data_IF_383776236478
#
_entry.id   IF_383776236478
#
_cell.length_a   1.000
_cell.length_b   1.000
_cell.length_c   1.000
_cell.angle_alpha   90.00
_cell.angle_beta   90.00
_cell.angle_gamma   90.00
#
_symmetry.space_group_name_H-M   'P 1'
#
loop_
_entity.id
_entity.type
_entity.pdbx_description
1 polymer ?
#
# COMPACT_ATOMS: atom_id res chain seq x y z
N UNK A 1 80.33 17.52 -9.06
CA UNK A 1 78.75 17.67 -8.97
C UNK A 1 78.33 16.58 -8.02
N UNK A 2 77.95 16.74 -7.08
CA UNK A 2 77.38 17.54 -6.19
C UNK A 2 75.82 16.56 -6.31
N UNK A 3 74.65 15.86 -5.39
CA UNK A 3 75.60 15.82 -4.02
C UNK A 3 74.21 15.05 -3.45
N UNK A 4 74.25 13.61 -2.48
CA UNK A 4 74.11 13.82 -1.67
C UNK A 4 72.50 14.15 -1.19
N UNK A 5 71.66 13.27 0.02
CA UNK A 5 72.39 12.23 0.77
C UNK A 5 70.70 11.29 1.17
N UNK A 6 71.03 10.35 2.13
CA UNK A 6 71.46 9.41 3.54
C UNK A 6 69.84 9.46 4.04
N UNK A 7 69.22 8.73 4.11
CA UNK A 7 69.63 7.88 5.59
C UNK A 7 68.26 8.33 6.67
N UNK A 8 67.16 7.32 7.67
CA UNK A 8 67.44 6.68 7.96
C UNK A 8 65.82 5.71 8.33
N UNK A 9 66.17 4.54 8.92
CA UNK A 9 65.00 3.77 9.50
C UNK A 9 64.64 4.18 10.65
N UNK A 10 62.91 3.76 10.85
CA UNK A 10 63.09 2.44 12.01
C UNK A 10 61.89 1.63 11.72
N UNK A 11 61.91 0.56 12.31
CA UNK A 11 60.76 -0.48 12.66
C UNK A 11 60.04 -0.18 13.66
N UNK A 12 58.82 -0.68 13.61
CA UNK A 12 57.93 -2.00 13.96
C UNK A 12 56.87 -1.48 14.62
N UNK A 13 55.58 -2.47 14.55
CA UNK A 13 55.67 -4.18 14.03
C UNK A 13 54.40 -4.56 13.47
N UNK A 14 53.74 -5.82 13.02
CA UNK A 14 52.36 -6.51 12.86
C UNK A 14 52.28 -7.39 13.98
N UNK A 15 51.00 -8.36 14.15
CA UNK A 15 50.98 -9.19 13.03
C UNK A 15 49.61 -9.19 12.10
N UNK A 16 49.90 -9.74 10.83
CA UNK A 16 49.55 -11.12 10.32
C UNK A 16 48.51 -11.43 11.09
N UNK A 17 47.39 -11.84 10.10
CA UNK A 17 47.33 -13.27 9.75
C UNK A 17 46.51 -13.12 8.36
N UNK A 18 46.07 -13.62 6.98
CA UNK A 18 45.31 -14.07 6.64
C UNK A 18 44.22 -13.98 6.11
N UNK A 19 43.87 -13.08 4.82
CA UNK A 19 42.38 -13.74 3.91
C UNK A 19 42.52 -15.01 3.80
N UNK A 20 41.54 -15.79 3.60
CA UNK A 20 41.55 -16.45 2.94
C UNK A 20 39.77 -16.81 2.24
N UNK A 21 39.43 -17.00 1.00
CA UNK A 21 37.88 -17.01 0.15
C UNK A 21 37.45 -17.83 0.79
N UNK A 22 36.40 -17.70 0.71
CA UNK A 22 35.10 -19.08 0.44
C UNK A 22 33.78 -18.84 -0.60
N UNK A 23 34.63 -18.79 -1.76
CA UNK A 23 33.67 -19.31 -2.67
C UNK A 23 32.37 -20.17 -2.32
N UNK A 24 31.18 -20.41 -2.45
CA UNK A 24 30.81 -21.49 -2.00
C UNK A 24 29.70 -21.96 -3.39
N UNK A 25 30.36 -23.22 -3.85
CA UNK A 25 29.88 -23.60 -5.27
C UNK A 25 28.22 -24.42 -5.20
N UNK A 26 27.56 -23.77 -6.03
CA UNK A 26 26.17 -24.35 -6.12
C UNK A 26 26.08 -25.90 -7.20
N UNK A 27 26.11 -26.73 -6.14
CA UNK A 27 25.54 -28.14 -6.67
C UNK A 27 24.17 -28.70 -6.09
N UNK A 28 23.68 -29.34 -6.58
CA UNK A 28 21.59 -29.41 -6.30
C UNK A 28 21.63 -30.64 -6.08
N UNK A 29 20.45 -30.62 -5.66
CA UNK A 29 19.71 -31.71 -4.87
C UNK A 29 19.68 -32.18 -4.20
N UNK A 30 18.51 -31.86 -2.88
CA UNK A 30 18.04 -32.44 -2.21
C UNK A 30 18.52 -32.40 -0.54
N UNK A 31 17.66 -31.92 0.45
CA UNK A 31 17.93 -31.83 1.66
C UNK A 31 17.84 -30.34 2.57
N UNK A 32 16.97 -29.40 2.59
CA UNK A 32 17.29 -28.68 3.88
C UNK A 32 17.29 -29.27 5.10
N UNK A 33 18.78 -28.81 5.92
CA UNK A 33 18.85 -29.32 7.30
C UNK A 33 19.45 -28.26 7.89
N UNK A 34 18.37 -27.68 8.97
CA UNK A 34 18.72 -26.51 10.36
C UNK A 34 20.26 -27.27 10.77
N UNK A 35 21.55 -26.26 10.67
CA UNK A 35 22.59 -26.79 11.71
C UNK A 35 22.31 -25.63 12.93
N UNK A 36 21.99 -26.84 14.25
CA UNK A 36 22.08 -25.92 15.42
C UNK A 36 23.58 -26.46 15.92
N UNK A 37 23.89 -24.58 15.75
CA UNK A 37 25.95 -24.72 16.55
C UNK A 37 25.88 -24.41 18.19
N UNK A 38 25.99 -25.59 18.66
CA UNK A 38 26.26 -25.54 19.86
C UNK A 38 27.11 -24.32 20.63
N UNK A 39 26.29 -22.90 21.79
CA UNK A 39 27.22 -22.57 22.43
C UNK A 39 26.18 -23.02 23.79
N UNK A 40 26.71 -24.14 24.60
CA UNK A 40 26.82 -23.96 26.11
C UNK A 40 28.18 -23.63 26.46
N UNK A 41 28.35 -22.27 27.00
CA UNK A 41 29.21 -21.70 28.31
C UNK A 41 28.63 -20.52 28.72
N UNK A 42 28.48 -20.49 30.16
CA UNK A 42 27.30 -18.81 30.90
C UNK A 42 25.97 -19.47 30.26
N UNK A 43 24.97 -19.32 31.64
CA UNK A 43 23.88 -19.56 31.58
C UNK A 43 23.03 -18.27 32.00
N UNK A 44 22.57 -17.69 30.50
CA UNK A 44 21.29 -17.12 30.65
C UNK A 44 20.36 -17.55 29.34
N UNK A 45 19.55 -18.72 28.97
CA UNK A 45 18.92 -18.68 27.63
C UNK A 45 17.75 -17.93 28.06
N UNK A 46 17.94 -16.08 27.71
CA UNK A 46 16.55 -14.90 27.25
C UNK A 46 15.23 -16.26 27.38
N UNK A 47 14.28 -16.90 28.21
CA UNK A 47 13.35 -17.28 27.83
C UNK A 47 12.55 -16.06 27.56
N UNK A 48 12.29 -15.85 26.40
CA UNK A 48 11.55 -14.71 25.68
C UNK A 48 10.10 -15.44 25.89
N UNK A 49 9.48 -15.18 26.73
CA UNK A 49 7.82 -14.48 27.34
C UNK A 49 7.39 -14.54 26.31
N UNK A 50 6.29 -15.26 25.23
CA UNK A 50 5.53 -14.80 24.57
C UNK A 50 4.53 -14.08 25.28
N UNK A 51 4.20 -12.85 25.15
CA UNK A 51 3.35 -11.68 25.89
C UNK A 51 1.98 -12.59 25.11
N UNK A 52 0.73 -12.33 26.62
CA UNK A 52 -0.37 -12.62 26.37
C UNK A 52 -0.91 -11.80 25.24
N UNK A 53 -0.34 -10.71 24.71
CA UNK A 53 -0.71 -9.90 23.12
C UNK A 53 -0.36 -10.89 22.36
N UNK A 54 0.92 -11.24 22.11
CA UNK A 54 1.62 -12.42 20.86
C UNK A 54 0.83 -13.33 21.09
N UNK A 55 0.47 -13.90 22.18
CA UNK A 55 -0.61 -15.10 21.76
C UNK A 55 -1.77 -15.21 21.30
N UNK A 56 -2.35 -13.87 21.67
CA UNK A 56 -3.59 -13.66 21.43
C UNK A 56 -3.43 -13.32 19.86
N UNK A 57 -2.92 -13.19 19.06
CA UNK A 57 -2.27 -12.34 18.08
C UNK A 57 -2.32 -14.01 17.24
N UNK A 58 -1.11 -14.85 17.84
CA UNK A 58 -0.87 -15.94 17.43
C UNK A 58 -2.31 -17.01 16.71
N UNK A 59 -2.85 -16.44 17.94
CA UNK A 59 -4.23 -17.82 18.32
C UNK A 59 -5.11 -16.77 17.18
N UNK A 60 -5.34 -15.86 16.94
CA UNK A 60 -6.19 -14.89 15.80
C UNK A 60 -5.85 -14.84 14.31
N UNK A 61 -4.14 -15.47 14.38
CA UNK A 61 -3.71 -15.67 12.80
C UNK A 61 -4.45 -16.98 12.28
N UNK A 62 -4.06 -18.24 13.27
CA UNK A 62 -4.69 -19.51 13.20
C UNK A 62 -5.71 -19.68 12.46
N UNK A 63 -7.05 -19.11 13.38
CA UNK A 63 -8.28 -19.11 12.99
C UNK A 63 -8.79 -18.03 11.91
N UNK A 64 -8.13 -17.32 11.49
CA UNK A 64 -8.26 -16.12 10.34
C UNK A 64 -9.10 -16.86 9.14
N UNK A 65 -10.05 -17.20 8.56
CA UNK A 65 -10.06 -17.45 7.24
C UNK A 65 -9.94 -16.73 6.10
N UNK A 66 -9.37 -15.43 6.28
CA UNK A 66 -8.82 -14.65 5.12
C UNK A 66 -6.69 -14.84 5.13
N UNK A 67 -6.85 -15.33 6.24
CA UNK A 67 -4.77 -15.56 6.00
C UNK A 67 -5.09 -16.82 5.76
N UNK A 68 -5.98 -18.13 5.58
CA UNK A 68 -6.14 -18.67 4.78
C UNK A 68 -6.19 -18.88 3.60
N UNK A 69 -7.54 -18.28 3.45
CA UNK A 69 -7.71 -18.06 1.95
C UNK A 69 -6.18 -16.92 0.90
N UNK A 70 -5.99 -16.00 1.87
CA UNK A 70 -4.63 -15.19 1.36
C UNK A 70 -3.61 -16.13 0.55
N UNK A 71 -3.36 -17.80 1.84
CA UNK A 71 -2.18 -18.39 1.11
C UNK A 71 -2.98 -19.56 -0.33
N UNK A 72 -3.82 -19.59 -0.33
CA UNK A 72 -4.92 -20.42 -1.31
C UNK A 72 -5.12 -19.71 -2.57
N UNK A 73 -5.03 -18.21 -2.35
CA UNK A 73 -5.26 -17.83 -3.72
C UNK A 73 -3.76 -16.27 -4.01
N UNK A 74 -2.75 -16.81 -3.02
CA UNK A 74 -1.20 -16.74 -3.18
C UNK A 74 -1.08 -15.00 -3.44
N UNK A 75 -2.20 -14.36 -2.01
CA UNK A 75 -1.97 -13.40 -1.85
C UNK A 75 -1.05 -13.08 -0.57
N UNK A 76 -0.14 -11.92 -0.45
CA UNK A 76 1.19 -11.80 0.51
C UNK A 76 -0.06 -11.62 1.58
N UNK A 77 -0.71 -11.17 1.86
CA UNK A 77 -1.33 -10.94 3.14
C UNK A 77 -2.91 -11.01 3.27
N UNK A 78 -3.43 -11.01 4.43
CA UNK A 78 -4.91 -11.08 4.46
C UNK A 78 -5.92 -9.74 3.82
N UNK A 79 -5.08 -8.66 3.65
CA UNK A 79 -5.37 -7.46 3.47
C UNK A 79 -6.21 -7.00 2.01
N UNK A 80 -5.34 -7.59 1.30
CA UNK A 80 -6.00 -8.16 -0.24
C UNK A 80 -7.61 -8.54 -0.56
N UNK A 81 -8.49 -8.87 0.36
CA UNK A 81 -9.54 -8.70 0.84
C UNK A 81 -10.39 -8.12 0.71
N UNK A 82 -9.44 -7.03 1.41
CA UNK A 82 -10.04 -5.88 1.98
C UNK A 82 -10.70 -4.63 0.95
N UNK A 83 -9.60 -4.71 -0.15
CA UNK A 83 -9.45 -4.00 -1.62
C UNK A 83 -10.79 -4.85 -2.49
N UNK A 84 -10.19 -5.89 -2.60
CA UNK A 84 -11.42 -6.66 -3.33
C UNK A 84 -12.45 -6.10 -3.10
N UNK A 85 -13.13 -6.80 -1.53
CA UNK A 85 -14.75 -6.20 -0.60
C UNK A 85 -14.92 -5.02 -1.46
N UNK A 86 -13.73 -3.74 -0.87
CA UNK A 86 -14.38 -2.55 -1.40
C UNK A 86 -14.50 -2.50 -3.01
N UNK A 87 -13.90 -2.57 -3.65
CA UNK A 87 -14.31 -3.20 -5.35
C UNK A 87 -15.33 -3.48 -6.12
N UNK A 88 -15.75 -4.41 -4.64
CA UNK A 88 -16.88 -5.13 -4.91
C UNK A 88 -18.05 -4.55 -4.41
N UNK A 89 -18.22 -3.72 -3.20
CA UNK A 89 -19.17 -3.01 -3.31
C UNK A 89 -19.57 -1.36 -3.71
N UNK A 90 -18.36 -1.21 -4.32
CA UNK A 90 -18.57 0.17 -4.41
C UNK A 90 -19.41 0.22 -6.16
N UNK A 91 -19.96 0.92 -6.57
CA UNK A 91 -20.83 0.82 -7.60
C UNK A 91 -20.21 0.71 -8.94
N UNK A 92 -19.77 0.20 -9.82
CA UNK A 92 -18.99 0.41 -11.25
C UNK A 92 -17.81 0.03 -10.41
N UNK A 93 -17.56 -0.61 -9.68
CA UNK A 93 -16.40 -0.94 -8.99
C UNK A 93 -15.38 0.66 -8.55
N UNK A 94 -13.96 -0.23 -8.07
CA UNK A 94 -12.64 1.24 -8.15
C UNK A 94 -11.73 0.75 -8.82
N UNK A 95 -11.46 0.10 -9.49
CA UNK A 95 -10.49 -0.55 -10.09
C UNK A 95 -10.36 -1.13 -11.87
N UNK A 96 -9.76 -0.87 -12.48
CA UNK A 96 -10.22 -0.85 -14.12
C UNK A 96 -9.09 -1.27 -14.66
N UNK A 97 -8.98 -1.93 -15.96
CA UNK A 97 -7.87 -2.41 -16.48
C UNK A 97 -7.14 -1.09 -17.00
N UNK A 98 -7.04 0.06 -17.20
CA UNK A 98 -6.55 1.22 -17.73
C UNK A 98 -6.28 2.12 -16.36
N UNK A 99 -7.05 1.88 -15.65
CA UNK A 99 -6.28 2.60 -14.42
C UNK A 99 -4.55 3.16 -13.95
N UNK A 100 -4.47 4.32 -13.94
CA UNK A 100 -3.13 4.49 -13.19
C UNK A 100 -3.62 4.61 -11.59
N UNK A 101 -3.43 3.48 -11.17
CA UNK A 101 -3.51 3.62 -9.29
C UNK A 101 -2.03 3.67 -8.49
N UNK A 102 -2.23 4.36 -7.78
CA UNK A 102 -1.23 4.72 -6.76
C UNK A 102 -1.60 3.98 -5.25
N UNK A 103 -0.62 3.35 -4.79
CA UNK A 103 -1.16 2.58 -3.37
C UNK A 103 0.04 2.53 -2.48
N UNK A 104 -0.61 3.75 -1.34
CA UNK A 104 0.12 4.45 -0.17
C UNK A 104 0.33 2.81 0.79
N UNK A 105 1.45 2.51 1.63
CA UNK A 105 1.40 1.50 2.65
C UNK A 105 1.48 0.49 1.88
N UNK A 106 1.95 0.15 0.53
CA UNK A 106 2.23 -0.79 0.00
C UNK A 106 2.08 -2.16 0.35
N UNK A 107 3.68 -2.33 1.85
CA UNK A 107 4.08 -3.43 2.30
C UNK A 107 2.92 -4.14 3.12
N UNK A 108 3.14 -5.60 2.91
CA UNK A 108 3.67 -6.54 1.70
C UNK A 108 3.70 -6.64 0.11
N UNK A 109 2.48 -5.92 0.19
CA UNK A 109 2.56 -5.72 -1.53
C UNK A 109 1.10 -6.46 -2.02
N UNK A 110 -0.07 -6.50 -0.79
CA UNK A 110 -0.79 -7.50 -1.14
C UNK A 110 -2.26 -6.36 -2.11
N UNK A 111 -2.06 -4.95 -1.63
CA UNK A 111 -3.38 -4.01 -2.20
C UNK A 111 -2.35 -3.65 -3.66
N UNK A 112 -1.16 -3.81 -4.19
CA UNK A 112 -0.50 -3.56 -5.16
C UNK A 112 -0.84 -4.73 -6.23
N UNK A 113 -1.04 -6.14 -5.39
CA UNK A 113 -0.84 -7.41 -6.20
C UNK A 113 -2.24 -7.55 -6.91
N UNK A 114 -3.84 -6.83 -6.18
CA UNK A 114 -4.93 -6.89 -6.49
C UNK A 114 -5.07 -6.07 -7.56
N UNK A 115 -4.23 -4.77 -7.36
CA UNK A 115 -4.24 -3.45 -8.27
C UNK A 115 -3.95 -3.82 -9.73
N UNK A 116 -2.44 -4.75 -9.40
CA UNK A 116 -1.86 -4.85 -10.79
C UNK A 116 -2.65 -6.13 -11.76
N UNK A 117 -3.43 -7.29 -10.76
CA UNK A 117 -4.27 -8.27 -11.51
C UNK A 117 -5.23 -7.14 -12.24
N UNK A 118 -5.97 -6.38 -11.90
CA UNK A 118 -6.73 -5.86 -13.06
C UNK A 118 -6.36 -5.18 -14.01
N UNK A 119 -5.75 -4.21 -13.60
CA UNK A 119 -4.55 -2.97 -14.46
C UNK A 119 -3.86 -4.00 -15.74
N UNK A 120 -3.61 -5.14 -14.85
CA UNK A 120 -3.07 -6.17 -16.20
C UNK A 120 -1.65 -5.29 -17.10
N UNK A 121 -1.65 -4.76 -18.31
CA UNK A 121 -1.17 -3.99 -19.23
C UNK A 121 -1.56 -3.50 -20.07
N UNK A 122 -2.64 -2.45 -19.05
CA UNK A 122 -3.71 -1.59 -19.90
C UNK A 122 -3.23 -0.16 -19.23
N UNK A 123 -3.25 -0.37 -17.84
CA UNK A 123 -2.79 1.02 -17.06
C UNK A 123 -1.45 0.47 -16.31
N UNK A 124 -1.95 1.27 -15.00
CA UNK A 124 -0.25 1.37 -14.66
C UNK A 124 -0.54 1.09 -13.16
N UNK A 125 0.48 0.61 -12.37
CA UNK A 125 -0.05 0.75 -10.65
C UNK A 125 1.54 1.14 -10.19
N UNK A 126 1.73 1.45 -8.98
CA UNK A 126 2.89 3.12 -8.67
C UNK A 126 2.85 2.60 -6.95
N UNK A 127 3.62 1.88 -6.26
CA UNK A 127 3.28 1.73 -5.05
C UNK A 127 4.25 1.93 -4.12
N UNK A 128 4.26 2.55 -3.01
CA UNK A 128 5.07 3.62 -1.61
C UNK A 128 4.94 2.65 -0.46
N UNK A 129 6.35 1.86 -0.23
CA UNK A 129 6.20 2.02 1.37
C UNK A 129 7.55 2.57 2.33
N UNK A 130 7.73 2.66 3.19
CA UNK A 130 8.86 3.33 4.04
C UNK A 130 9.70 1.80 3.99
N UNK A 131 8.81 0.88 4.05
CA UNK A 131 9.53 -0.80 4.38
C UNK A 131 10.05 -1.08 3.34
N UNK A 132 11.30 -2.19 3.07
CA UNK A 132 11.29 -2.84 2.30
C UNK A 132 10.22 -3.99 1.70
N UNK A 133 9.97 -4.26 0.72
CA UNK A 133 8.83 -5.27 0.71
C UNK A 133 9.13 -5.83 -1.29
N UNK A 134 9.20 -7.06 -1.63
CA UNK A 134 9.25 -8.24 -2.56
C UNK A 134 8.60 -7.13 -3.92
N UNK A 135 9.40 -6.97 -5.09
CA UNK A 135 8.66 -6.35 -6.50
C UNK A 135 7.21 -7.01 -6.73
N UNK A 136 6.51 -6.51 -7.37
CA UNK A 136 5.36 -6.95 -7.30
C UNK A 136 5.28 -6.86 -9.08
N UNK A 137 5.24 -7.70 -9.70
CA UNK A 137 4.61 -7.90 -11.14
C UNK A 137 3.81 -6.85 -11.33
N UNK A 138 4.38 -6.75 -13.07
CA UNK A 138 3.09 -5.26 -13.23
C UNK A 138 2.62 -3.88 -12.42
N UNK A 139 3.62 -3.42 -11.52
CA UNK A 139 3.44 -2.58 -10.49
C UNK A 139 5.50 -2.03 -10.57
N UNK A 140 4.95 -0.59 -10.88
CA UNK A 140 6.46 0.04 -10.47
C UNK A 140 6.39 0.32 -9.34
N UNK A 141 7.08 0.01 -7.94
CA UNK A 141 7.66 -0.02 -6.64
C UNK A 141 8.38 0.68 -6.37
N UNK A 142 8.33 1.31 -5.14
CA UNK A 142 9.39 2.30 -4.51
C UNK A 142 9.18 1.77 -2.89
N UNK A 143 9.87 1.39 -2.49
CA UNK A 143 10.29 0.93 -0.87
C UNK A 143 10.93 2.07 -0.41
N UNK A 144 10.98 2.12 0.56
CA UNK A 144 12.11 3.20 1.73
C UNK A 144 11.65 4.54 1.05
N UNK A 145 10.11 4.93 0.66
CA UNK A 145 9.80 6.15 0.37
C UNK A 145 8.45 6.38 1.42
N UNK A 146 8.35 7.56 2.08
CA UNK A 146 7.83 7.77 3.39
C UNK A 146 6.63 8.66 2.62
N UNK A 147 5.51 8.40 2.40
CA UNK A 147 4.10 9.15 1.98
C UNK A 147 4.04 9.98 2.49
N UNK A 148 4.48 10.10 3.49
CA UNK A 148 4.48 11.94 4.53
C UNK A 148 5.37 13.10 3.57
N UNK A 149 6.14 12.33 2.75
CA UNK A 149 7.03 13.16 1.65
C UNK A 149 5.68 13.38 0.54
N UNK A 150 4.92 13.67 0.35
CA UNK A 150 3.86 13.85 -0.35
C UNK A 150 4.13 14.55 -1.63
N UNK A 151 5.17 15.80 -1.60
CA UNK A 151 6.08 16.19 -2.74
C UNK A 151 7.08 15.27 -3.52
N UNK A 152 8.09 14.47 -2.77
CA UNK A 152 9.02 13.41 -3.81
C UNK A 152 7.73 12.58 -4.29
N UNK A 153 6.80 11.79 -3.23
CA UNK A 153 6.02 11.06 -3.83
C UNK A 153 5.21 11.06 -5.24
N UNK A 154 4.64 12.69 -5.19
CA UNK A 154 4.18 13.17 -6.70
C UNK A 154 5.27 13.06 -7.55
N UNK A 155 6.44 13.53 -7.67
CA UNK A 155 7.32 13.72 -8.56
C UNK A 155 7.82 12.31 -8.92
N UNK A 156 7.85 10.89 -8.30
CA UNK A 156 8.07 9.76 -8.54
C UNK A 156 6.64 9.03 -9.18
N UNK A 157 5.63 9.90 -9.58
CA UNK A 157 4.00 9.85 -9.73
C UNK A 157 4.43 9.85 -11.05
N UNK A 158 4.82 11.23 -11.35
CA UNK A 158 4.71 12.19 -12.24
C UNK A 158 5.54 11.18 -13.62
N UNK A 159 6.94 11.54 -12.61
CA UNK A 159 8.34 10.54 -13.65
C UNK A 159 7.28 8.64 -13.96
N UNK A 160 6.64 8.14 -13.78
CA UNK A 160 6.49 6.83 -13.48
C UNK A 160 5.57 7.28 -14.58
N UNK A 161 4.48 7.84 -14.56
CA UNK A 161 3.38 8.29 -15.46
C UNK A 161 4.21 8.45 -17.07
N UNK A 162 4.95 9.65 -16.84
CA UNK A 162 5.57 9.71 -18.24
C UNK A 162 6.44 8.80 -18.82
N UNK A 163 7.55 7.68 -17.95
CA UNK A 163 8.26 6.81 -18.76
C UNK A 163 7.27 5.54 -18.96
N UNK A 164 5.97 5.52 -18.21
CA UNK A 164 5.07 4.57 -18.96
C UNK A 164 4.53 4.98 -20.16
N UNK A 165 4.08 6.14 -20.59
CA UNK A 165 3.24 6.81 -21.54
C UNK A 165 4.55 6.83 -23.07
N UNK A 166 5.20 7.16 -22.33
CA UNK A 166 6.40 6.99 -23.57
C UNK A 166 7.06 6.13 -24.35
N UNK A 167 7.08 4.92 -23.33
CA UNK A 167 6.99 3.68 -24.20
C UNK A 167 5.67 2.97 -24.54
N UNK A 168 4.39 3.87 -25.20
CA UNK A 168 3.10 3.04 -25.10
C UNK A 168 3.25 3.97 -26.62
N UNK A 169 2.98 3.34 -27.89
CA UNK A 169 2.33 4.14 -28.88
C UNK A 169 0.94 4.54 -28.63
N UNK A 170 0.21 4.71 -27.47
CA UNK A 170 -1.13 5.09 -27.27
C UNK A 170 -1.34 6.80 -26.88
N UNK A 171 -2.02 7.46 -28.04
CA UNK A 171 -2.06 8.55 -28.10
C UNK A 171 -3.29 8.60 -27.21
N UNK A 172 -3.62 10.10 -26.96
CA UNK A 172 -4.50 10.62 -26.29
C UNK A 172 -5.47 9.88 -24.88
N UNK A 173 -4.53 9.38 -24.19
CA UNK A 173 -5.06 8.70 -22.96
C UNK A 173 -4.76 10.32 -21.97
N UNK A 174 -5.34 10.03 -20.76
CA UNK A 174 -5.46 11.59 -20.31
C UNK A 174 -4.07 11.01 -18.84
N UNK A 175 -3.47 12.24 -19.09
CA UNK A 175 -2.53 11.48 -17.98
C UNK A 175 -2.38 11.94 -16.63
N UNK A 176 -2.57 11.30 -15.94
CA UNK A 176 -2.81 11.43 -14.64
C UNK A 176 -3.05 9.78 -13.52
N UNK A 177 -3.45 10.00 -12.02
CA UNK A 177 -3.82 9.05 -11.46
C UNK A 177 -5.45 8.67 -11.35
N UNK A 178 -6.00 7.50 -11.46
CA UNK A 178 -8.01 7.58 -11.65
C UNK A 178 -7.93 7.43 -10.39
N UNK A 179 -7.07 6.62 -9.23
CA UNK A 179 -7.08 5.97 -8.09
C UNK A 179 -5.82 6.23 -7.14
N UNK A 180 -6.57 6.13 -5.84
CA UNK A 180 -5.05 6.81 -4.55
C UNK A 180 -5.87 5.67 -3.56
N UNK A 181 -4.71 4.77 -3.13
CA UNK A 181 -5.23 4.30 -2.31
C UNK A 181 -4.50 4.11 -1.11
N UNK A 182 -4.55 3.92 0.20
CA UNK A 182 -3.99 3.59 0.93
C UNK A 182 -4.81 2.36 2.18
N UNK A 183 -3.52 1.97 2.59
CA UNK A 183 -3.91 0.28 3.77
C UNK A 183 -2.99 0.97 5.01
N UNK A 184 -2.65 2.26 4.84
CA UNK A 184 -1.41 2.66 5.84
C UNK A 184 -2.17 2.97 7.61
N UNK A 185 -1.61 2.87 8.74
CA UNK A 185 -1.49 2.86 10.06
C UNK A 185 -0.31 3.33 10.80
N UNK A 186 0.15 3.70 11.51
CA UNK A 186 0.71 4.51 12.27
C UNK A 186 1.04 3.13 13.33
N UNK A 187 1.71 2.79 13.88
CA UNK A 187 2.75 1.82 14.69
C UNK A 187 1.56 2.07 16.39
N UNK A 188 0.93 1.66 16.72
CA UNK A 188 -0.14 1.62 17.51
C UNK A 188 0.62 1.71 19.00
N UNK A 189 0.75 2.52 19.75
CA UNK A 189 1.12 2.85 21.16
C UNK A 189 -0.02 2.36 21.89
N UNK A 190 -1.22 2.48 21.82
CA UNK A 190 -2.26 2.11 23.08
C UNK A 190 -2.86 3.07 23.14
N UNK A 191 -1.87 4.39 23.07
CA UNK A 191 -2.58 5.79 23.61
C UNK A 191 -3.02 6.70 22.37
N UNK A 192 -4.10 6.80 22.97
CA UNK A 192 -5.16 7.32 21.63
C UNK A 192 -4.59 8.37 21.33
N UNK A 193 -4.39 9.61 22.25
CA UNK A 193 -3.72 10.68 22.17
C UNK A 193 -2.58 10.85 21.52
N UNK A 194 -1.53 9.85 21.22
CA UNK A 194 -0.62 9.76 20.30
C UNK A 194 -1.13 9.19 18.91
N UNK A 195 -1.67 8.00 19.17
CA UNK A 195 -2.00 7.41 17.96
C UNK A 195 -3.28 7.43 17.06
N UNK A 196 -4.06 8.66 17.38
CA UNK A 196 -4.82 9.33 16.44
C UNK A 196 -4.23 10.56 15.98
N UNK A 197 -3.74 11.56 16.36
CA UNK A 197 -2.92 12.37 15.86
C UNK A 197 -2.29 11.85 14.19
N UNK A 198 -1.29 10.52 14.29
CA UNK A 198 -0.27 9.97 13.99
C UNK A 198 -1.37 9.43 12.42
N UNK A 199 -2.65 8.46 12.85
CA UNK A 199 -3.42 8.35 11.55
C UNK A 199 -3.71 9.31 11.06
N UNK A 200 -4.46 10.73 11.42
CA UNK A 200 -4.61 11.60 10.98
C UNK A 200 -3.62 12.41 9.69
N UNK A 201 -2.19 12.65 10.38
CA UNK A 201 -1.06 13.15 9.84
C UNK A 201 -1.05 11.89 8.40
N UNK A 202 -1.16 10.40 8.67
CA UNK A 202 -0.71 9.68 7.61
C UNK A 202 -1.94 9.69 6.44
N UNK A 203 -3.19 10.27 6.64
CA UNK A 203 -4.72 10.22 5.74
C UNK A 203 -4.29 11.88 5.22
N UNK A 204 -3.82 12.74 6.00
CA UNK A 204 -3.70 13.77 5.23
C UNK A 204 -2.57 13.77 4.52
N UNK A 205 -1.62 13.91 4.00
CA UNK A 205 -0.61 13.37 3.51
C UNK A 205 -0.64 12.65 2.20
N UNK A 206 -1.56 11.49 2.55
CA UNK A 206 -2.51 10.68 1.19
C UNK A 206 -3.43 12.04 0.37
N UNK A 207 -4.19 12.71 1.19
CA UNK A 207 -5.27 13.29 0.94
C UNK A 207 -4.03 14.82 -0.22
N UNK A 208 -3.03 15.16 0.38
CA UNK A 208 -2.30 15.94 -0.27
C UNK A 208 -1.44 15.25 -1.62
N UNK A 209 -1.11 14.25 -1.26
CA UNK A 209 -0.84 13.15 -2.76
C UNK A 209 -1.44 13.21 -3.57
N UNK A 210 -3.05 12.79 -3.11
CA UNK A 210 -4.09 12.65 -4.34
C UNK A 210 -4.56 13.95 -4.81
N UNK A 211 -4.44 15.14 -4.05
CA UNK A 211 -5.20 16.34 -5.17
C UNK A 211 -4.43 16.87 -5.96
N UNK A 212 -2.49 16.44 -5.58
CA UNK A 212 -2.04 16.65 -6.20
C UNK A 212 -1.61 15.79 -7.47
N UNK A 213 -2.13 14.78 -7.90
CA UNK A 213 -1.02 13.65 -8.60
C UNK A 213 -3.18 13.20 -9.36
N UNK A 214 -4.11 13.61 -8.91
CA UNK A 214 -5.57 12.99 -9.43
C UNK A 214 -5.87 13.71 -10.55
N UNK A 215 -6.62 12.59 -11.44
CA UNK A 215 -7.74 13.30 -12.89
C UNK A 215 -8.60 13.99 -11.83
N UNK A 216 -9.58 14.58 -12.76
CA UNK A 216 -10.58 14.56 -12.94
C UNK A 216 -11.84 13.76 -12.68
N UNK A 217 -12.35 13.42 -11.77
CA UNK A 217 -13.36 12.69 -11.99
C UNK A 217 -12.51 10.74 -11.05
N UNK A 218 -11.58 11.14 -10.60
CA UNK A 218 -10.46 10.08 -9.67
C UNK A 218 -11.48 9.38 -8.32
N UNK A 219 -11.14 8.39 -7.93
CA UNK A 219 -11.61 8.17 -6.62
C UNK A 219 -10.44 8.08 -5.57
N UNK A 220 -10.44 7.72 -4.42
CA UNK A 220 -9.36 7.97 -3.35
C UNK A 220 -10.38 7.01 -2.30
N UNK A 221 -9.16 6.32 -1.74
CA UNK A 221 -9.77 5.20 -0.62
C UNK A 221 -8.48 5.47 0.06
N UNK A 222 -8.83 5.89 1.83
CA UNK A 222 -7.93 5.74 2.70
C UNK A 222 -8.30 4.70 4.02
N UNK A 223 -7.49 4.48 4.19
CA UNK A 223 -7.80 3.88 5.65
C UNK A 223 -7.78 4.59 6.84
N UNK A 224 -8.60 4.84 7.66
CA UNK A 224 -8.78 5.40 9.17
C UNK A 224 -9.19 4.65 9.97
N UNK A 225 -8.70 5.34 11.49
CA UNK A 225 -9.50 4.70 13.29
C UNK A 225 -11.06 5.07 12.89
N UNK A 226 -11.65 4.76 13.73
CA UNK A 226 -13.24 4.92 14.19
C UNK A 226 -13.11 5.92 14.80
N UNK A 227 -12.60 7.68 14.74
CA UNK A 227 -12.59 8.09 16.27
C UNK A 227 -13.46 9.56 15.57
N UNK A 228 -13.37 10.82 16.48
CA UNK A 228 -14.27 11.50 16.55
C UNK A 228 -13.79 12.72 15.20
N UNK A 229 -12.31 12.35 15.12
CA UNK A 229 -11.74 13.19 13.66
C UNK A 229 -12.13 12.88 12.65
N UNK A 230 -12.46 11.51 12.20
CA UNK A 230 -12.67 11.06 11.34
C UNK A 230 -13.58 12.02 10.25
N UNK A 231 -14.68 12.28 10.91
CA UNK A 231 -15.88 12.89 10.67
C UNK A 231 -15.95 14.08 9.58
N UNK A 232 -14.74 14.61 10.99
CA UNK A 232 -14.09 16.45 10.29
C UNK A 232 -12.86 16.35 9.13
N UNK A 233 -12.48 15.31 8.92
CA UNK A 233 -11.39 14.49 7.83
C UNK A 233 -12.35 14.52 6.63
N UNK A 234 -13.37 13.41 6.82
CA UNK A 234 -14.58 13.60 5.85
C UNK A 234 -14.87 14.63 5.10
N UNK A 235 -15.37 15.20 6.48
CA UNK A 235 -15.89 16.62 5.21
C UNK A 235 -15.15 17.34 4.66
N UNK A 236 -13.81 17.37 4.85
CA UNK A 236 -12.39 18.36 4.15
C UNK A 236 -12.25 17.52 3.10
N UNK A 237 -12.61 16.17 3.08
CA UNK A 237 -12.21 15.13 1.69
C UNK A 237 -13.96 15.59 0.61
N UNK A 238 -14.19 15.98 1.52
CA UNK A 238 -15.85 16.51 0.58
C UNK A 238 -16.15 17.43 -0.35
N UNK A 239 -15.04 18.17 0.07
CA UNK A 239 -14.42 19.29 -0.89
C UNK A 239 -14.03 19.43 -1.94
N UNK A 240 -13.42 17.99 -2.25
CA UNK A 240 -12.81 18.14 -3.32
C UNK A 240 -13.52 16.57 -3.96
N UNK A 241 -14.25 15.94 -3.74
CA UNK A 241 -14.94 14.87 -4.03
C UNK A 241 -16.47 15.28 -4.17
N UNK A 242 -17.18 14.93 -5.32
CA UNK A 242 -18.74 14.96 -5.57
C UNK A 242 -19.12 14.14 -6.36
N UNK A 243 -18.54 12.87 -6.22
CA UNK A 243 -19.27 11.70 -6.98
C UNK A 243 -19.57 11.55 -8.64
N UNK A 244 -20.45 11.34 -9.42
CA UNK A 244 -21.63 10.45 -8.72
C UNK A 244 -21.25 9.04 -7.97
N UNK A 245 -21.66 8.44 -6.92
CA UNK A 245 -21.89 6.89 -6.66
C UNK A 245 -22.21 6.15 -7.61
N UNK A 246 -23.55 6.19 -8.28
CA UNK A 246 -24.49 5.56 -8.97
C UNK A 246 -24.31 5.81 -10.59
N UNK A 247 -23.37 6.44 -11.12
CA UNK A 247 -23.67 7.15 -12.39
C UNK A 247 -22.58 5.73 -13.27
N UNK A 248 -23.45 4.70 -13.70
CA UNK A 248 -23.20 3.78 -14.49
C UNK A 248 -22.09 3.94 -15.59
N UNK A 249 -20.56 3.46 -15.57
CA UNK A 249 -19.71 3.91 -16.47
C UNK A 249 -20.54 4.00 -18.29
N UNK A 250 -20.64 4.51 -18.89
CA UNK A 250 -20.72 4.59 -19.99
C UNK A 250 -20.63 3.92 -21.36
N UNK A 251 -19.89 2.99 -21.13
CA UNK A 251 -18.98 1.44 -21.95
C UNK A 251 -18.50 0.48 -22.16
N UNK A 252 -19.78 -0.59 -21.70
CA UNK A 252 -19.94 -2.09 -21.78
C UNK A 252 -21.04 -2.45 -22.38
N UNK A 253 -20.90 -2.73 -23.74
CA UNK A 253 -22.28 -3.77 -24.46
C UNK A 253 -22.22 -5.06 -23.58
N UNK A 254 -23.57 -4.90 -22.95
CA UNK A 254 -23.51 -6.32 -22.29
C UNK A 254 -24.13 -7.58 -22.91
N UNK A 255 -23.16 -8.35 -23.23
CA UNK A 255 -23.94 -9.92 -23.18
C UNK A 255 -25.05 -10.35 -22.62
N UNK A 256 -25.80 -10.34 -23.40
CA UNK A 256 -27.13 -11.28 -23.43
C UNK A 256 -27.22 -12.20 -21.97
N UNK A 257 -28.05 -11.80 -20.83
CA UNK A 257 -28.66 -12.88 -19.74
C UNK A 257 -30.17 -12.40 -19.05
N UNK A 258 -31.08 -13.39 -19.19
CA UNK A 258 -32.29 -13.40 -18.77
C UNK A 258 -32.53 -12.76 -17.63
N UNK A 259 -33.54 -11.71 -17.71
CA UNK A 259 -34.24 -11.43 -16.10
C UNK A 259 -35.22 -12.19 -15.41
N UNK A 260 -34.71 -12.46 -14.32
CA UNK A 260 -35.54 -12.99 -13.39
C UNK A 260 -36.13 -12.03 -12.56
N UNK A 261 -37.33 -11.36 -11.99
CA UNK A 261 -37.49 -10.73 -11.55
C UNK A 261 -37.52 -10.74 -9.89
N UNK A 262 -36.79 -9.93 -9.18
CA UNK A 262 -37.17 -10.06 -7.78
C UNK A 262 -36.58 -8.70 -6.93
N UNK A 263 -37.45 -8.35 -6.38
CA UNK A 263 -37.13 -6.73 -5.25
C UNK A 263 -37.10 -5.46 -5.95
N UNK A 264 -37.60 -4.60 -6.53
CA UNK A 264 -36.92 -3.30 -6.87
C UNK A 264 -37.20 -2.19 -5.63
N UNK A 265 -36.46 -2.56 -4.59
CA UNK A 265 -36.10 -1.33 -3.36
C UNK A 265 -36.30 -0.24 -3.88
N UNK A 266 -37.54 0.84 -3.70
CA UNK A 266 -36.68 2.33 -4.45
C UNK A 266 -36.33 2.73 -2.95
N UNK A 267 -35.39 3.31 -3.55
CA UNK A 267 -34.11 4.27 -2.66
C UNK A 267 -34.57 5.66 -2.86
N UNK A 268 -35.46 6.36 -2.39
CA UNK A 268 -35.37 7.54 -2.15
C UNK A 268 -34.41 8.47 -2.20
N UNK A 269 -34.39 9.40 -3.01
CA UNK A 269 -33.12 10.36 -3.46
C UNK A 269 -32.69 10.98 -2.24
N UNK A 270 -32.43 11.18 -1.14
CA UNK A 270 -31.51 11.83 -0.13
C UNK A 270 -30.57 11.90 -0.80
N UNK A 271 -29.78 13.27 -0.41
CA UNK A 271 -28.45 14.10 -0.50
C UNK A 271 -27.34 12.78 -0.59
N UNK A 272 -26.91 11.78 -0.96
CA UNK A 272 -26.42 10.95 -0.71
C UNK A 272 -24.59 11.47 -0.79
N UNK A 273 -23.63 11.87 0.56
CA UNK A 273 -22.72 11.88 0.34
C UNK A 273 -21.70 11.44 -0.50
N UNK A 274 -20.81 12.01 -0.96
CA UNK A 274 -19.75 11.63 -1.93
C UNK A 274 -18.48 11.05 -1.49
N UNK A 275 -18.33 11.37 -0.33
CA UNK A 275 -17.92 10.62 0.53
C UNK A 275 -18.39 9.85 1.47
N UNK A 276 -18.16 8.14 1.83
CA UNK A 276 -18.94 7.05 2.43
C UNK A 276 -17.72 6.93 3.61
N UNK A 277 -18.16 6.51 4.47
CA UNK A 277 -16.94 4.90 5.41
C UNK A 277 -17.88 3.58 5.04
N UNK A 278 -16.54 2.82 4.42
CA UNK A 278 -17.04 1.28 4.18
C UNK A 278 -16.22 0.75 5.46
N UNK A 279 -16.55 -0.39 5.76
CA UNK A 279 -15.76 -1.39 6.68
C UNK A 279 -15.82 -2.57 6.07
N UNK A 280 -15.13 -3.30 5.32
CA UNK A 280 -15.17 -4.59 4.24
C UNK A 280 -15.55 -5.51 5.18
N UNK A 281 -16.26 -7.12 5.29
CA UNK A 281 -16.15 -8.05 5.92
C UNK A 281 -14.58 -9.22 5.99
N UNK A 282 -13.68 -8.76 5.59
CA UNK A 282 -12.35 -8.37 5.37
C UNK A 282 -11.43 -7.95 6.55
N UNK A 283 -12.33 -6.66 6.99
CA UNK A 283 -11.92 -6.43 8.18
C UNK A 283 -12.12 -7.40 9.41
N UNK A 284 -11.12 -6.84 10.25
CA UNK A 284 -11.54 -7.91 11.91
C UNK A 284 -12.86 -6.73 12.15
N UNK A 285 -13.73 -7.77 13.27
CA UNK A 285 -14.89 -6.84 13.95
C UNK A 285 -14.39 -6.58 15.08
N UNK A 286 -13.49 -6.64 15.86
CA UNK A 286 -12.47 -5.72 17.05
C UNK A 286 -11.74 -5.29 16.27
N UNK A 287 -11.64 -4.69 15.21
CA UNK A 287 -10.54 -3.36 14.86
C UNK A 287 -11.37 -3.01 15.01
N UNK A 288 -10.65 -0.92 15.39
CA UNK A 288 -11.10 -0.04 14.69
C UNK A 288 -10.81 0.50 13.51
N UNK A 289 -10.83 0.06 12.66
CA UNK A 289 -10.49 0.27 11.07
C UNK A 289 -11.09 0.39 10.03
N UNK A 290 -11.91 1.48 9.36
CA UNK A 290 -12.37 1.82 8.52
C UNK A 290 -12.12 2.56 7.28
N UNK A 291 -13.15 2.59 6.30
CA UNK A 291 -12.02 2.83 5.02
C UNK A 291 -13.33 4.07 4.24
N UNK A 292 -12.16 5.13 4.83
CA UNK A 292 -13.08 6.51 3.60
C UNK A 292 -12.76 6.28 2.17
N UNK A 293 -14.38 6.40 1.51
CA UNK A 293 -13.86 6.09 0.20
C UNK A 293 -14.63 7.07 -0.61
N UNK A 294 -14.11 7.70 -1.70
CA UNK A 294 -14.39 9.30 -2.07
C UNK A 294 -14.48 8.94 -3.69
N UNK A 295 -15.45 9.46 -4.34
CA UNK A 295 -15.18 9.41 -5.79
C UNK A 295 -15.61 10.85 -6.48
N UNK A 296 -14.87 11.18 -7.51
CA UNK A 296 -15.31 12.41 -8.66
C UNK A 296 -14.53 13.62 -8.08
N UNK A 297 -13.10 12.89 -8.17
CA UNK A 297 -12.32 14.27 -7.63
C UNK A 297 -12.56 15.42 -8.86
N UNK A 298 -13.00 16.81 -8.10
CA UNK A 298 -13.10 17.90 -9.02
C UNK A 298 -11.52 18.75 -8.03
N UNK A 299 -10.89 19.15 -9.29
CA UNK A 299 -9.20 19.98 -8.97
C UNK A 299 -9.79 21.63 -9.02
N UNK A 300 -10.69 22.18 -9.29
CA UNK A 300 -10.93 23.45 -8.96
C UNK A 300 -11.71 23.64 -7.89
N UNK A 301 -11.95 23.14 -6.67
CA UNK A 301 -12.57 23.54 -5.41
C UNK A 301 -11.58 24.17 -4.32
N UNK A 302 -10.61 23.95 -3.97
CA UNK A 302 -9.74 24.48 -3.16
C UNK A 302 -7.91 24.76 -3.49
N UNK A 303 -7.76 25.94 -4.16
CA UNK A 303 -6.49 26.48 -4.57
C UNK A 303 -6.11 27.76 -3.71
N UNK A 304 -7.28 27.99 -2.75
CA UNK A 304 -7.72 29.68 -2.18
C UNK A 304 -7.11 29.37 -0.69
N UNK A 305 -7.06 28.07 -0.41
CA UNK A 305 -7.30 28.07 1.39
C UNK A 305 -6.10 26.48 2.18
N UNK A 306 -5.35 26.42 1.18
CA UNK A 306 -4.04 25.53 2.06
C UNK A 306 -2.97 26.14 2.02
#
# INVERSE_FOLDING_TARGET
MRELGFWHSTEHNFPTALVSQLRCVWTGRNGCRILFCLQRLFGRTAVVHDTASSQRWLARQRSDPYVRRARLESFRCRSAFKLIQLDERVPGGLIHPQDVVVDCGAAPGSWTQVAASICAKSGLVISFDLLDFPHVPGARCYPHTDVQDWELCAGLVDRAIAEHYANSKVGDRPFGVSLVLSDMAPNASGIRDIDIPAMMNLASAVLQLAIRVSTPGASLVIKLWQCPEAEPFRKMVSQFYHGPWDSISATVPKKNQKISASATQSWTMGSVSPVRFLKPAASRSDSAEIYLVAKGFVPDCVIQTL
#
